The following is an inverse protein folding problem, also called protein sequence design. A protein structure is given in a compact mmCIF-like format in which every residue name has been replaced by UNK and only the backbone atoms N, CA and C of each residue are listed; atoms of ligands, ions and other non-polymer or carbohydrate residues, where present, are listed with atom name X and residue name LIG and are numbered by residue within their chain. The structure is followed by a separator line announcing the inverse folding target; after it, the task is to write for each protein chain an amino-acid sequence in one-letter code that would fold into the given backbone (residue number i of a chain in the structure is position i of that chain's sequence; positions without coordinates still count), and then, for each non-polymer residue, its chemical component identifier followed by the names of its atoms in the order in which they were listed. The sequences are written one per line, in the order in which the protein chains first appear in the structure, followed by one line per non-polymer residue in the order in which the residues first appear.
data_IF_554620680153
#
_entry.id   IF_554620680153
#
_cell.length_a   1.000
_cell.length_b   1.000
_cell.length_c   1.000
_cell.angle_alpha   90.00
_cell.angle_beta   90.00
_cell.angle_gamma   90.00
#
_symmetry.space_group_name_H-M   'P 1'
#
loop_
_entity.id
_entity.type
_entity.pdbx_description
1 polymer ?
#
# COMPACT_ATOMS: atom_id res chain seq x y z
N UNK A 1 -19.26 -5.29 -19.88
CA UNK A 1 -18.31 -4.59 -18.64
C UNK A 1 -16.91 -4.76 -19.34
N UNK A 2 -16.46 -2.90 -19.27
CA UNK A 2 -15.30 -3.25 -19.69
C UNK A 2 -14.56 -2.01 -18.78
N UNK A 3 -15.34 -1.85 -17.58
CA UNK A 3 -14.56 -1.56 -15.94
C UNK A 3 -13.56 -2.17 -16.11
N UNK A 4 -12.22 -0.90 -15.89
CA UNK A 4 -10.66 -1.91 -14.96
C UNK A 4 -10.90 -1.76 -13.73
N UNK A 5 -11.60 -0.39 -13.05
CA UNK A 5 -11.70 -0.48 -11.46
C UNK A 5 -12.33 -1.34 -10.97
N UNK A 6 -12.25 -1.62 -9.51
CA UNK A 6 -13.25 -2.47 -8.78
C UNK A 6 -14.57 -1.33 -8.39
N UNK A 7 -13.87 -0.13 -8.21
CA UNK A 7 -14.79 1.35 -7.74
C UNK A 7 -16.29 1.16 -9.64
N UNK A 8 -15.27 1.00 -10.17
CA UNK A 8 -16.03 1.74 -11.76
C UNK A 8 -17.16 0.02 -12.07
N UNK A 9 -16.55 -0.84 -11.93
CA UNK A 9 -17.44 -2.41 -12.16
C UNK A 9 -18.75 -1.66 -11.27
N UNK A 10 -18.66 -1.93 -9.67
CA UNK A 10 -19.89 -1.66 -8.88
C UNK A 10 -20.78 -0.44 -8.90
N UNK A 11 -20.42 0.68 -9.71
CA UNK A 11 -20.79 1.82 -10.35
C UNK A 11 -21.71 1.02 -11.47
N UNK A 12 -21.29 0.75 -12.14
CA UNK A 12 -22.31 0.45 -13.60
C UNK A 12 -23.19 -0.50 -12.81
N UNK A 13 -22.41 -1.63 -12.35
CA UNK A 13 -24.13 -2.82 -11.61
C UNK A 13 -25.01 -1.49 -11.07
N UNK A 14 -24.97 -0.63 -9.91
CA UNK A 14 -25.42 0.44 -9.47
C UNK A 14 -26.37 0.83 -10.32
N UNK A 15 -25.40 1.81 -11.26
CA UNK A 15 -26.54 2.23 -12.53
C UNK A 15 -27.64 1.63 -13.52
N UNK A 16 -27.22 0.35 -13.61
CA UNK A 16 -27.71 -0.39 -14.05
C UNK A 16 -29.33 -0.63 -13.39
N UNK A 17 -29.05 -1.39 -12.17
CA UNK A 17 -30.37 -1.62 -11.21
C UNK A 17 -31.01 0.13 -10.87
N UNK A 18 -30.81 1.12 -10.77
CA UNK A 18 -31.06 2.25 -10.89
C UNK A 18 -30.75 2.96 -11.76
N UNK A 19 -31.61 3.07 -13.12
CA UNK A 19 -31.53 4.16 -14.36
C UNK A 19 -32.01 5.50 -13.41
N UNK A 20 -31.50 6.08 -14.29
CA UNK A 20 -31.42 7.75 -14.18
C UNK A 20 -33.28 8.06 -15.33
N UNK A 21 -33.78 8.93 -14.43
CA UNK A 21 -35.26 9.51 -15.16
C UNK A 21 -35.18 10.48 -15.62
N UNK A 22 -34.04 11.68 -15.36
CA UNK A 22 -33.76 12.83 -16.21
C UNK A 22 -33.81 12.78 -17.52
N UNK A 23 -34.02 13.21 -18.37
CA UNK A 23 -33.46 13.52 -19.63
C UNK A 23 -32.60 14.46 -19.40
N UNK A 24 -32.24 15.55 -18.96
CA UNK A 24 -31.48 16.44 -18.95
C UNK A 24 -30.01 14.83 -18.33
N UNK A 25 -30.07 14.27 -17.20
CA UNK A 25 -28.80 13.25 -16.84
C UNK A 25 -28.55 12.56 -17.82
N UNK A 26 -29.58 11.80 -18.90
CA UNK A 26 -29.57 10.71 -19.51
C UNK A 26 -28.56 11.82 -20.58
N UNK A 27 -29.01 12.72 -21.47
CA UNK A 27 -28.12 13.67 -22.51
C UNK A 27 -27.12 13.55 -22.09
N UNK A 28 -26.65 14.54 -20.50
CA UNK A 28 -25.58 14.75 -19.82
C UNK A 28 -24.10 13.33 -19.91
N UNK A 29 -25.11 11.97 -19.43
CA UNK A 29 -24.08 10.74 -19.72
C UNK A 29 -23.62 10.71 -21.04
N UNK A 30 -24.59 10.84 -21.78
CA UNK A 30 -24.23 10.79 -23.45
C UNK A 30 -23.52 11.72 -24.59
N UNK A 31 -23.29 12.98 -24.03
CA UNK A 31 -22.34 13.91 -24.43
C UNK A 31 -20.87 13.38 -23.65
N UNK A 32 -20.87 12.83 -22.38
CA UNK A 32 -19.64 12.22 -21.55
C UNK A 32 -18.94 11.49 -22.58
N UNK A 33 -19.77 10.38 -22.76
CA UNK A 33 -19.60 8.79 -23.80
C UNK A 33 -19.02 9.72 -25.38
N UNK A 34 -19.66 10.58 -25.79
CA UNK A 34 -19.17 11.25 -26.97
C UNK A 34 -17.74 11.64 -27.32
N UNK A 35 -17.56 12.76 -25.85
CA UNK A 35 -16.76 13.24 -25.70
C UNK A 35 -15.19 12.39 -25.56
N UNK A 36 -15.60 10.93 -24.87
CA UNK A 36 -15.00 10.15 -24.36
C UNK A 36 -14.76 9.46 -26.00
N UNK A 37 -15.58 9.08 -26.87
CA UNK A 37 -15.22 8.24 -27.80
C UNK A 37 -14.59 8.80 -29.35
N UNK A 38 -14.00 10.86 -29.07
CA UNK A 38 -13.73 11.14 -30.45
C UNK A 38 -12.24 10.54 -30.25
N UNK A 39 -11.42 10.13 -29.78
CA UNK A 39 -10.58 10.00 -29.65
C UNK A 39 -9.77 8.14 -29.14
N UNK A 40 -9.72 7.86 -29.86
CA UNK A 40 -9.75 6.26 -29.32
C UNK A 40 -8.24 5.90 -28.70
N UNK A 41 -7.33 6.49 -29.27
CA UNK A 41 -5.75 6.24 -28.70
C UNK A 41 -5.32 6.81 -27.50
N UNK A 42 -6.23 8.46 -27.23
CA UNK A 42 -6.24 8.65 -25.90
C UNK A 42 -6.98 8.03 -25.06
N UNK A 43 -8.13 7.71 -25.48
CA UNK A 43 -9.04 6.74 -24.21
C UNK A 43 -8.74 5.55 -24.12
N UNK A 44 -7.56 4.50 -24.60
CA UNK A 44 -6.89 3.56 -24.25
C UNK A 44 -6.01 3.66 -23.49
N UNK A 45 -5.06 4.95 -23.81
CA UNK A 45 -4.01 5.36 -22.83
C UNK A 45 -4.97 5.89 -21.30
N UNK A 46 -5.85 6.64 -21.26
CA UNK A 46 -6.64 6.94 -19.96
C UNK A 46 -6.45 5.65 -19.12
N UNK A 47 -6.96 4.17 -19.91
CA UNK A 47 -8.03 3.23 -19.58
C UNK A 47 -6.52 3.01 -18.51
N UNK A 48 -5.34 2.65 -19.28
CA UNK A 48 -4.46 1.73 -18.82
C UNK A 48 -3.46 2.71 -17.80
N UNK A 49 -3.92 4.06 -17.65
CA UNK A 49 -3.30 4.71 -16.23
C UNK A 49 -4.61 4.39 -15.15
N UNK A 50 -5.88 4.43 -15.80
CA UNK A 50 -6.83 4.15 -14.92
C UNK A 50 -7.44 2.68 -14.00
N UNK A 51 -6.30 1.63 -14.83
CA UNK A 51 -5.98 0.31 -14.17
C UNK A 51 -4.69 0.68 -13.29
N UNK A 52 -3.54 1.62 -13.04
CA UNK A 52 -2.91 1.66 -11.82
C UNK A 52 -3.89 1.97 -10.47
N UNK A 53 -4.80 2.55 -10.80
CA UNK A 53 -5.52 3.27 -9.74
C UNK A 53 -6.39 2.13 -8.84
N UNK A 54 -6.16 2.69 -7.47
CA UNK A 54 -7.03 1.44 -6.03
C UNK A 54 -8.02 1.73 -5.84
N UNK A 55 -8.34 1.41 -4.86
CA UNK A 55 -10.24 1.07 -4.70
C UNK A 55 -9.66 2.56 -2.87
N UNK A 56 -9.30 3.20 -3.18
CA UNK A 56 -9.49 4.74 -2.12
C UNK A 56 -10.37 3.92 -0.90
N UNK A 57 -11.54 4.07 -1.52
CA UNK A 57 -12.34 4.05 -0.50
C UNK A 57 -12.22 2.52 0.42
N UNK A 58 -11.70 1.44 0.02
CA UNK A 58 -11.34 0.34 0.64
C UNK A 58 -9.94 0.33 1.59
N UNK A 59 -9.14 1.11 0.80
CA UNK A 59 -7.95 1.57 1.95
C UNK A 59 -8.35 2.60 3.12
N UNK A 60 -9.55 3.54 3.03
CA UNK A 60 -9.92 5.03 4.04
C UNK A 60 -10.41 4.25 4.54
N UNK A 61 -11.17 2.88 4.36
CA UNK A 61 -11.88 2.09 5.82
C UNK A 61 -11.29 1.17 6.61
N UNK A 62 -10.14 0.91 5.63
CA UNK A 62 -8.57 0.48 6.68
C UNK A 62 -8.04 1.58 7.70
N UNK A 63 -8.09 2.63 7.14
CA UNK A 63 -7.30 3.90 8.13
C UNK A 63 -8.02 4.22 9.15
N UNK A 64 -9.42 4.10 9.02
CA UNK A 64 -10.62 4.28 9.89
C UNK A 64 -10.24 3.07 10.95
N UNK A 65 -10.44 1.97 10.24
CA UNK A 65 -10.23 0.80 11.54
C UNK A 65 -8.89 0.29 12.14
N UNK A 66 -7.84 1.28 11.75
CA UNK A 66 -6.37 1.21 12.29
C UNK A 66 -5.99 -0.15 12.05
N UNK A 67 -6.28 -0.61 10.61
CA UNK A 67 -5.98 -1.80 10.00
C UNK A 67 -4.92 -1.40 8.65
N UNK A 68 -4.43 -0.41 8.58
CA UNK A 68 -3.79 0.23 7.65
C UNK A 68 -2.36 0.04 7.33
N UNK A 69 -2.04 -0.45 5.73
CA UNK A 69 -0.51 -1.64 5.79
C UNK A 69 0.87 -0.65 5.12
N UNK A 70 1.73 -0.02 5.47
CA UNK A 70 2.27 0.66 4.71
C UNK A 70 2.65 0.94 3.13
N UNK A 71 2.19 0.27 2.72
CA UNK A 71 1.77 0.08 0.66
C UNK A 71 0.53 0.65 0.85
N UNK A 72 -0.51 1.58 1.80
CA UNK A 72 -1.65 1.80 1.64
C UNK A 72 -1.04 3.38 1.14
N UNK A 73 -0.03 4.14 1.70
CA UNK A 73 0.08 5.19 1.73
C UNK A 73 0.67 5.35 0.25
N UNK A 74 1.66 4.73 -0.57
CA UNK A 74 2.02 4.64 -1.41
C UNK A 74 0.69 4.52 -2.64
N UNK A 75 -0.23 3.31 -2.34
CA UNK A 75 -1.35 3.46 -3.42
C UNK A 75 -2.31 4.92 -3.01
N UNK A 76 -2.29 5.71 -2.16
CA UNK A 76 -2.95 7.00 -2.10
C UNK A 76 -2.03 8.05 -3.47
N UNK A 77 -0.63 7.79 -2.55
CA UNK A 77 0.32 8.52 -3.26
C UNK A 77 -0.53 8.87 -5.31
N UNK A 78 0.00 7.29 -5.24
CA UNK A 78 -0.25 6.62 -6.82
C UNK A 78 -1.81 7.09 -7.68
N UNK A 79 -2.91 7.03 -6.65
CA UNK A 79 -4.13 7.52 -7.04
C UNK A 79 -4.03 9.25 -7.31
N UNK A 80 -3.56 9.96 -6.31
CA UNK A 80 -3.33 11.39 -6.37
C UNK A 80 -2.72 11.88 -7.47
N UNK A 81 -1.67 11.18 -8.29
CA UNK A 81 -0.49 11.34 -9.34
C UNK A 81 -1.64 11.15 -10.56
N UNK A 82 -2.66 9.85 -10.72
CA UNK A 82 -2.80 9.53 -11.88
C UNK A 82 -3.87 10.63 -12.18
N UNK A 83 -4.59 11.00 -10.62
CA UNK A 83 -5.96 12.19 -11.07
C UNK A 83 -5.33 13.08 -11.41
N UNK A 84 -4.27 13.84 -11.31
CA UNK A 84 -3.66 14.71 -11.44
C UNK A 84 -3.53 14.92 -12.99
N UNK A 85 -2.59 13.90 -13.37
CA UNK A 85 -2.73 13.86 -15.04
C UNK A 85 -3.76 13.80 -15.75
N UNK A 86 -4.72 12.51 -15.06
CA UNK A 86 -6.12 12.16 -15.91
C UNK A 86 -6.64 13.78 -16.07
N UNK A 87 -6.80 14.16 -14.86
CA UNK A 87 -7.77 16.10 -14.79
C UNK A 87 -6.94 16.77 -16.24
N UNK A 88 -5.50 16.96 -16.71
CA UNK A 88 -5.17 17.44 -17.31
C UNK A 88 -5.24 17.26 -18.97
N UNK A 89 -5.18 15.65 -19.04
CA UNK A 89 -5.50 15.07 -20.26
C UNK A 89 -7.59 14.96 -20.66
N UNK A 90 -7.67 14.99 -19.88
CA UNK A 90 -9.79 14.76 -20.09
C UNK A 90 -10.08 16.04 -20.27
N UNK A 91 -9.44 17.18 -20.18
CA UNK A 91 -9.69 18.65 -20.12
C UNK A 91 -10.10 18.92 -21.94
N UNK A 92 -8.78 18.39 -22.44
CA UNK A 92 -8.34 18.55 -23.78
C UNK A 92 -9.36 17.66 -24.81
N UNK A 93 -10.08 16.94 -23.85
CA UNK A 93 -11.44 15.99 -24.62
C UNK A 93 -12.88 16.06 -24.27
N UNK A 94 -12.34 17.59 -23.65
CA UNK A 94 -14.13 17.85 -23.57
C UNK A 94 -14.65 17.68 -21.86
N UNK A 95 -13.79 16.55 -21.46
CA UNK A 95 -14.67 15.85 -20.05
C UNK A 95 -13.67 16.61 -18.54
N UNK A 96 -14.42 17.03 -17.87
CA UNK A 96 -14.12 17.39 -16.39
C UNK A 96 -14.27 16.65 -15.29
N UNK A 97 -12.83 16.93 -14.95
CA UNK A 97 -12.13 15.55 -14.18
C UNK A 97 -11.64 17.08 -13.09
N UNK A 98 -12.19 17.09 -12.04
CA UNK A 98 -11.28 18.22 -11.04
C UNK A 98 -10.02 17.53 -10.59
N UNK A 99 -9.13 18.66 -10.25
CA UNK A 99 -7.80 18.13 -10.22
C UNK A 99 -8.18 17.53 -8.67
N UNK A 100 -6.79 17.06 -7.65
CA UNK A 100 -6.78 17.03 -6.43
C UNK A 100 -6.37 18.46 -5.60
N UNK A 101 -7.17 18.93 -4.85
CA UNK A 101 -7.30 20.48 -4.47
C UNK A 101 -5.92 19.99 -3.10
N UNK A 102 -5.91 21.49 -2.79
CA UNK A 102 -4.29 21.67 -2.00
C UNK A 102 -4.26 21.20 -1.22
N UNK A 103 -5.46 20.67 -0.26
CA UNK A 103 -5.46 20.33 0.94
C UNK A 103 -4.86 18.66 0.39
N UNK A 104 -5.27 17.97 -0.34
CA UNK A 104 -4.91 16.71 -0.99
C UNK A 104 -3.29 16.73 -1.55
N UNK A 105 -3.46 17.85 -1.80
CA UNK A 105 -1.77 17.59 -2.27
C UNK A 105 -0.68 18.13 -1.01
N UNK A 106 -1.04 18.84 0.12
CA UNK A 106 -0.02 18.80 1.53
C UNK A 106 -0.05 17.75 2.09
N UNK A 107 -1.18 16.56 2.11
CA UNK A 107 -1.08 15.51 2.28
C UNK A 107 -0.08 14.92 1.78
N UNK A 108 -0.30 14.63 0.27
CA UNK A 108 0.71 14.08 -0.66
C UNK A 108 1.72 14.01 -0.16
N UNK A 109 2.34 15.44 -0.17
CA UNK A 109 3.64 16.03 0.37
C UNK A 109 4.36 15.59 1.96
N UNK A 110 3.32 15.75 2.77
CA UNK A 110 3.54 14.58 3.96
C UNK A 110 4.16 13.54 3.70
N UNK A 111 3.10 12.51 3.09
CA UNK A 111 3.48 10.80 2.69
C UNK A 111 5.48 11.42 2.11
N UNK A 112 5.22 11.64 0.94
CA UNK A 112 6.39 12.00 0.36
C UNK A 112 7.20 12.26 1.32
N UNK A 113 7.59 12.89 2.57
CA UNK A 113 8.58 13.47 3.08
C UNK A 113 8.73 12.76 3.88
N UNK A 114 7.97 11.62 4.62
CA UNK A 114 7.74 10.50 5.64
C UNK A 114 8.03 9.19 5.15
N UNK A 115 7.26 8.93 4.13
CA UNK A 115 7.29 6.97 3.81
C UNK A 115 8.97 7.56 2.84
N UNK A 116 8.90 5.67 2.91
CA UNK A 116 10.66 5.60 2.45
C UNK A 116 10.18 5.38 0.62
N UNK A 117 11.34 6.04 -0.21
CA UNK A 117 11.17 5.49 -1.59
C UNK A 117 11.01 3.92 -1.78
N UNK A 118 11.53 3.24 -0.92
CA UNK A 118 12.22 1.72 -1.27
C UNK A 118 10.88 0.79 -1.22
N UNK A 119 11.55 -0.29 -1.00
CA UNK A 119 10.10 -1.39 -0.67
C UNK A 119 10.31 -1.16 0.86
N UNK A 120 8.75 -1.15 0.91
CA UNK A 120 7.96 -0.59 2.08
C UNK A 120 7.62 -2.35 2.54
N UNK A 121 7.69 -2.66 4.31
CA UNK A 121 7.56 -3.64 4.88
C UNK A 121 5.94 -4.07 4.70
N UNK A 122 5.95 -5.48 4.56
CA UNK A 122 4.48 -5.88 4.21
C UNK A 122 3.19 -5.54 5.62
N UNK A 123 4.14 -5.55 6.77
CA UNK A 123 3.41 -5.05 7.85
C UNK A 123 4.37 -3.89 8.51
N UNK A 124 3.70 -3.13 9.56
CA UNK A 124 4.74 -2.48 10.31
C UNK A 124 5.51 -2.99 11.61
N UNK A 125 6.84 -2.79 11.31
CA UNK A 125 7.43 -3.18 12.06
C UNK A 125 8.27 -4.62 11.33
N UNK A 126 7.85 -5.10 10.35
CA UNK A 126 8.29 -6.25 9.56
C UNK A 126 9.40 -6.08 8.96
N UNK A 127 10.09 -7.19 7.81
CA UNK A 127 12.09 -6.62 7.16
C UNK A 127 11.25 -5.38 6.32
N UNK A 128 12.36 -4.47 6.25
CA UNK A 128 11.91 -2.80 5.53
C UNK A 128 11.99 -1.91 6.15
N UNK A 129 12.31 -0.52 5.71
CA UNK A 129 11.61 0.34 6.26
C UNK A 129 10.70 1.27 5.74
N UNK A 130 9.82 1.64 6.79
CA UNK A 130 8.33 2.68 6.66
C UNK A 130 9.14 4.20 6.51
N UNK A 131 9.61 4.55 7.10
CA UNK A 131 10.18 6.12 7.11
C UNK A 131 11.93 6.06 6.31
N UNK A 132 11.64 6.99 5.57
CA UNK A 132 13.19 7.66 4.53
C UNK A 132 13.94 7.61 5.68
N UNK A 133 15.46 7.38 5.08
CA UNK A 133 16.57 7.67 5.96
C UNK A 133 16.69 9.16 5.81
N UNK A 134 17.57 9.52 7.30
CA UNK A 134 17.36 11.47 7.34
C UNK A 134 16.50 11.50 8.08
N UNK A 135 15.55 11.20 7.95
CA UNK A 135 14.01 11.42 8.63
C UNK A 135 14.02 11.93 9.72
N UNK A 136 14.44 10.71 10.79
CA UNK A 136 15.04 10.81 12.71
C UNK A 136 16.03 10.69 12.69
N UNK A 137 17.53 11.50 13.24
CA UNK A 137 18.86 11.21 13.84
C UNK A 137 18.43 10.37 14.90
N UNK A 138 17.43 9.90 15.56
CA UNK A 138 17.62 8.81 16.38
C UNK A 138 17.41 7.70 16.32
N UNK A 139 16.23 7.73 15.15
CA UNK A 139 16.07 6.10 14.26
C UNK A 139 16.88 6.03 13.22
N UNK A 140 17.89 6.79 12.73
CA UNK A 140 19.20 6.29 11.88
C UNK A 140 19.89 5.75 12.92
N UNK A 141 20.42 6.22 14.38
CA UNK A 141 21.37 5.96 14.68
C UNK A 141 20.91 3.97 15.56
N UNK A 142 19.49 4.42 15.59
CA UNK A 142 18.96 3.06 16.59
C UNK A 142 19.31 1.72 15.36
N UNK A 143 18.86 2.59 13.63
CA UNK A 143 19.30 1.20 12.53
C UNK A 143 20.66 1.61 12.54
N UNK A 144 21.66 1.93 12.63
CA UNK A 144 22.72 1.68 12.49
C UNK A 144 23.43 0.69 13.95
N UNK A 145 22.90 1.17 15.36
CA UNK A 145 23.15 0.47 16.39
C UNK A 145 22.35 -1.19 16.08
N UNK A 146 21.06 -1.41 15.08
CA UNK A 146 20.74 -2.65 15.39
C UNK A 146 21.47 -3.21 14.11
N UNK A 147 22.44 -2.75 12.87
CA UNK A 147 22.72 -3.29 12.09
C UNK A 147 24.24 -3.62 12.40
N UNK A 148 25.06 -3.03 13.37
CA UNK A 148 26.36 -3.32 14.13
C UNK A 148 25.77 -4.78 14.63
N UNK A 149 25.27 -4.75 15.70
CA UNK A 149 25.05 -5.49 16.49
C UNK A 149 24.66 -6.88 15.73
N UNK A 150 23.61 -6.77 14.59
CA UNK A 150 24.44 -8.11 13.82
C UNK A 150 25.26 -9.26 13.53
N UNK A 151 26.28 -7.73 13.07
CA UNK A 151 27.51 -8.18 12.58
C UNK A 151 28.23 -8.67 13.88
N UNK A 152 27.96 -8.16 14.92
CA UNK A 152 28.49 -8.65 16.45
C UNK A 152 28.47 -10.31 16.58
N UNK A 153 26.71 -10.01 16.48
CA UNK A 153 26.65 -11.56 16.74
C UNK A 153 27.36 -12.28 15.60
N UNK A 154 27.42 -12.25 14.74
CA UNK A 154 28.19 -13.06 13.30
C UNK A 154 29.85 -13.32 13.82
N UNK A 155 30.20 -12.20 13.89
CA UNK A 155 31.81 -12.57 14.76
C UNK A 155 31.83 -13.20 15.90
N UNK A 156 30.59 -12.96 17.00
CA UNK A 156 30.78 -13.63 17.82
C UNK A 156 30.85 -15.03 17.77
N UNK A 157 29.49 -15.63 16.69
CA UNK A 157 29.26 -17.09 16.32
C UNK A 157 30.92 -17.63 16.16
N UNK A 158 31.56 -17.25 14.63
CA UNK A 158 32.97 -17.77 14.16
C UNK A 158 34.14 -17.84 15.56
N UNK A 159 34.24 -16.44 16.36
CA UNK A 159 34.90 -16.79 17.43
C UNK A 159 34.85 -18.20 18.47
N UNK A 160 33.39 -18.21 19.15
CA UNK A 160 33.32 -19.38 19.41
C UNK A 160 33.08 -20.21 19.18
N UNK A 161 33.43 -20.82 17.45
CA UNK A 161 33.28 -21.92 16.62
C UNK A 161 34.93 -22.15 16.81
N UNK A 162 35.67 -21.34 16.72
CA UNK A 162 37.09 -20.96 17.15
C UNK A 162 37.37 -21.98 18.42
N UNK A 163 36.77 -20.80 19.11
CA UNK A 163 37.31 -21.07 20.79
C UNK A 163 37.47 -22.76 20.55
N UNK A 164 36.10 -23.28 20.86
CA UNK A 164 35.37 -24.41 20.82
C UNK A 164 35.61 -25.56 20.36
N UNK A 165 36.38 -25.44 19.20
CA UNK A 165 36.10 -26.20 18.48
C UNK A 165 34.83 -27.34 17.61
N UNK A 166 33.81 -25.82 18.08
CA UNK A 166 32.37 -26.66 18.21
C UNK A 166 31.42 -26.51 16.14
N UNK A 167 31.91 -26.67 15.06
CA UNK A 167 31.53 -26.56 14.04
C UNK A 167 30.55 -25.79 13.70
N UNK A 168 28.73 -27.38 14.90
CA UNK A 168 27.73 -26.77 14.95
C UNK A 168 27.11 -25.88 15.59
N UNK A 169 27.88 -24.77 16.00
CA UNK A 169 27.52 -23.79 17.08
C UNK A 169 26.78 -23.19 16.23
N UNK A 170 25.52 -22.71 16.41
CA UNK A 170 24.68 -21.85 15.93
C UNK A 170 24.26 -20.13 16.81
N UNK A 171 24.22 -19.06 17.02
CA UNK A 171 23.73 -18.38 17.57
C UNK A 171 22.22 -17.86 16.61
N UNK A 172 20.99 -17.84 17.60
CA UNK A 172 19.77 -18.07 16.86
C UNK A 172 18.64 -16.96 18.02
N UNK A 173 18.08 -16.49 17.32
CA UNK A 173 17.41 -15.58 18.11
C UNK A 173 15.37 -16.37 17.98
N UNK A 174 14.82 -16.08 18.91
CA UNK A 174 13.53 -16.46 18.88
C UNK A 174 12.93 -15.23 20.18
N UNK A 175 11.52 -14.88 20.38
CA UNK A 175 10.92 -13.98 20.67
C UNK A 175 10.78 -14.35 22.24
N UNK A 176 10.68 -15.38 22.61
CA UNK A 176 10.78 -15.56 23.72
C UNK A 176 12.00 -16.06 24.94
N UNK A 177 13.29 -16.40 24.39
CA UNK A 177 14.39 -16.75 25.14
C UNK A 177 15.05 -15.71 24.50
N UNK A 178 15.31 -14.98 23.63
CA UNK A 178 15.77 -14.21 23.08
C UNK A 178 17.10 -14.67 21.62
N UNK A 179 18.59 -14.04 22.15
CA UNK A 179 19.51 -14.30 21.81
C UNK A 179 20.16 -15.38 22.25
N UNK A 180 20.36 -16.75 21.59
CA UNK A 180 20.90 -17.69 22.22
C UNK A 180 21.57 -18.69 21.15
N UNK A 181 22.98 -19.57 21.87
CA UNK A 181 23.96 -20.57 21.38
C UNK A 181 22.91 -21.74 21.40
N UNK A 182 22.45 -22.39 19.88
CA UNK A 182 21.96 -23.72 20.39
C UNK A 182 22.92 -24.44 19.85
N UNK A 183 23.33 -25.85 20.42
CA UNK A 183 24.15 -26.71 20.82
C UNK A 183 23.50 -27.90 20.91
N UNK A 184 24.17 -29.32 19.58
CA UNK A 184 23.46 -30.62 19.91
C UNK A 184 23.88 -31.21 21.43
N UNK A 185 22.78 -31.90 21.65
CA UNK A 185 23.16 -32.44 23.22
C UNK A 185 24.30 -33.51 23.36
N UNK A 186 25.33 -33.70 22.33
CA UNK A 186 27.15 -34.13 22.01
C UNK A 186 27.78 -33.32 22.86
N UNK A 187 27.35 -32.35 21.59
CA UNK A 187 27.97 -30.89 21.48
C UNK A 187 27.95 -30.07 22.99
N UNK A 188 26.55 -30.19 23.40
CA UNK A 188 26.49 -29.60 24.95
C UNK A 188 27.10 -30.04 25.88
N UNK A 189 27.78 -31.24 26.36
CA UNK A 189 28.61 -31.49 27.62
C UNK A 189 29.82 -31.46 27.51
N UNK A 190 30.65 -30.10 27.05
CA UNK A 190 32.05 -30.23 26.49
C UNK A 190 32.15 -28.30 26.37
N UNK A 191 31.19 -27.86 26.43
CA UNK A 191 30.79 -26.37 26.26
C UNK A 191 31.84 -25.45 27.79
N UNK A 192 32.24 -24.17 27.49
CA UNK A 192 33.20 -23.90 28.69
C UNK A 192 32.14 -23.34 29.72
N UNK A 193 32.75 -23.13 30.85
CA UNK A 193 32.03 -22.51 32.18
C UNK A 193 31.18 -21.49 31.95
N UNK A 194 31.83 -20.53 31.14
CA UNK A 194 30.95 -19.46 31.27
C UNK A 194 29.64 -19.25 29.93
N UNK A 195 29.15 -20.69 29.77
CA UNK A 195 27.71 -20.88 28.69
C UNK A 195 26.77 -21.43 29.68
N UNK A 196 25.84 -19.89 29.92
CA UNK A 196 24.73 -20.09 30.91
C UNK A 196 23.57 -20.71 30.35
N UNK A 197 23.11 -21.72 30.75
CA UNK A 197 22.07 -22.93 30.25
C UNK A 197 20.68 -21.86 30.26
N UNK A 198 20.31 -21.55 29.46
CA UNK A 198 18.56 -20.62 29.24
C UNK A 198 17.40 -21.73 28.54
N UNK A 199 17.62 -22.76 27.87
CA UNK A 199 16.53 -23.84 27.70
C UNK A 199 17.06 -25.04 27.26
N UNK A 200 16.43 -26.33 27.98
CA UNK A 200 16.58 -27.75 27.42
C UNK A 200 15.31 -27.84 25.51
N UNK A 201 16.07 -28.27 25.19
CA UNK A 201 15.02 -29.28 23.90
C UNK A 201 15.52 -30.39 24.20
N UNK A 202 14.59 -31.17 23.13
CA UNK A 202 14.41 -32.37 23.04
C UNK A 202 15.61 -32.92 22.36
N UNK A 203 15.89 -32.31 21.75
CA UNK A 203 17.22 -32.67 20.79
C UNK A 203 18.75 -31.63 21.05
N UNK A 204 18.58 -30.00 21.44
CA UNK A 204 19.51 -29.54 21.45
C UNK A 204 19.35 -28.74 23.15
N UNK A 205 20.44 -28.14 23.12
CA UNK A 205 20.82 -27.74 24.66
C UNK A 205 20.63 -25.80 24.19
N UNK A 206 20.43 -24.69 24.75
CA UNK A 206 20.30 -23.55 24.53
C UNK A 206 21.23 -22.79 25.58
N UNK A 207 22.30 -21.82 25.07
CA UNK A 207 22.70 -21.03 26.47
C UNK A 207 23.06 -19.94 25.65
N UNK A 208 23.51 -19.16 27.07
CA UNK A 208 23.52 -17.86 26.82
C UNK A 208 25.24 -17.59 27.81
N UNK A 209 25.86 -15.96 27.05
CA UNK A 209 27.35 -15.77 27.71
C UNK A 209 26.89 -14.27 28.11
N UNK A 210 28.15 -13.95 28.70
CA UNK A 210 27.57 -12.18 28.70
C UNK A 210 27.99 -11.63 27.84
N UNK A 211 28.67 -11.77 26.82
CA UNK A 211 29.15 -10.96 25.76
C UNK A 211 27.77 -11.04 25.04
N UNK A 212 27.38 -12.20 24.66
CA UNK A 212 26.15 -12.78 23.49
C UNK A 212 24.59 -11.40 24.45
N UNK A 213 24.63 -11.44 25.64
CA UNK A 213 23.79 -11.01 26.55
C UNK A 213 24.09 -9.19 26.46
N UNK A 214 24.98 -8.35 26.43
CA UNK A 214 25.67 -7.71 25.95
C UNK A 214 25.06 -6.87 24.75
N UNK A 215 25.31 -7.93 23.83
CA UNK A 215 25.13 -7.79 22.45
C UNK A 215 23.22 -7.18 22.34
N UNK A 216 22.99 -8.25 22.89
CA UNK A 216 21.50 -8.83 22.41
C UNK A 216 20.63 -7.56 23.00
N UNK A 217 21.14 -6.96 24.37
CA UNK A 217 20.94 -5.77 25.08
C UNK A 217 20.52 -4.23 24.38
N UNK A 218 22.08 -4.48 23.61
CA UNK A 218 21.75 -3.31 22.40
C UNK A 218 21.04 -3.35 20.97
N UNK A 219 20.63 -4.20 20.44
CA UNK A 219 20.08 -5.01 19.62
C UNK A 219 18.54 -4.40 19.89
N UNK A 220 18.28 -4.90 21.45
CA UNK A 220 16.89 -5.16 22.05
C UNK A 220 16.45 -3.75 22.18
N UNK A 221 17.21 -2.66 22.64
CA UNK A 221 17.68 -1.27 22.46
C UNK A 221 17.10 -0.53 21.34
N UNK A 222 17.82 -0.70 20.71
CA UNK A 222 17.80 -0.16 18.88
C UNK A 222 16.54 -0.95 18.83
N UNK A 223 15.66 -1.75 18.59
CA UNK A 223 14.60 -2.47 17.93
C UNK A 223 13.16 -1.64 18.88
N UNK A 224 13.27 -1.25 20.20
CA UNK A 224 12.67 -0.66 21.05
C UNK A 224 12.17 0.88 20.61
N UNK A 225 14.01 1.46 20.24
CA UNK A 225 13.67 2.54 19.36
C UNK A 225 13.04 2.76 18.33
N UNK A 226 13.38 1.62 17.60
CA UNK A 226 12.90 1.88 15.92
C UNK A 226 11.45 1.70 15.91
N UNK A 227 10.81 0.96 16.75
CA UNK A 227 9.33 0.04 16.76
C UNK A 227 8.87 1.25 17.24
N UNK A 228 8.80 1.93 18.54
CA UNK A 228 8.22 3.54 19.17
C UNK A 228 8.26 4.58 17.79
N UNK A 229 9.37 4.95 17.05
CA UNK A 229 9.36 5.92 16.27
C UNK A 229 8.40 5.44 15.24
N UNK A 230 8.50 4.48 14.32
CA UNK A 230 7.77 3.76 13.38
C UNK A 230 6.34 3.93 13.89
N UNK A 231 5.94 2.95 14.77
CA UNK A 231 4.86 3.43 15.27
C UNK A 231 3.88 4.82 15.22
N UNK A 232 4.75 5.48 16.23
CA UNK A 232 4.12 7.19 16.68
C UNK A 232 4.12 7.84 14.96
N UNK A 233 5.25 7.42 14.28
CA UNK A 233 4.55 7.97 13.24
C UNK A 233 3.70 7.52 11.59
N UNK A 234 3.45 6.45 12.31
CA UNK A 234 2.81 5.61 11.52
C UNK A 234 1.09 6.13 11.51
N UNK A 235 1.32 6.19 12.87
CA UNK A 235 -0.64 6.52 13.56
C UNK A 235 -0.80 7.45 13.24
N UNK A 236 0.68 8.87 13.50
CA UNK A 236 0.41 10.02 12.32
C UNK A 236 0.18 10.94 11.59
N UNK A 237 0.26 9.88 10.65
CA UNK A 237 0.18 9.83 9.07
C UNK A 237 -0.74 9.18 8.78
N UNK A 238 -1.27 8.10 9.47
CA UNK A 238 -2.83 7.82 9.27
C UNK A 238 -3.23 9.09 9.88
N UNK A 239 -3.48 9.92 10.66
CA UNK A 239 -4.28 10.90 11.45
C UNK A 239 -4.37 12.15 9.99
N UNK A 240 -3.35 12.17 9.71
CA UNK A 240 -3.34 13.31 8.52
C UNK A 240 -3.84 12.90 6.99
N UNK A 241 -3.58 11.83 6.43
CA UNK A 241 -4.54 11.24 5.67
C UNK A 241 -5.92 11.09 5.55
N UNK A 242 -6.84 11.10 6.81
CA UNK A 242 -8.04 10.86 7.43
C UNK A 242 -8.50 12.36 7.62
N UNK A 243 -7.63 13.29 7.70
CA UNK A 243 -8.39 14.64 7.61
C UNK A 243 -8.83 14.99 6.18
N UNK A 244 -8.05 14.17 5.04
CA UNK A 244 -8.60 14.44 3.67
C UNK A 244 -9.65 13.95 3.19
N UNK A 245 -9.95 13.18 4.28
CA UNK A 245 -11.13 11.50 4.01
C UNK A 245 -11.74 11.85 2.57
N UNK A 246 -12.88 13.26 2.73
CA UNK A 246 -13.86 13.48 2.47
C UNK A 246 -13.28 13.65 0.91
N UNK A 247 -12.53 14.51 0.21
CA UNK A 247 -12.10 14.54 -0.74
C UNK A 247 -11.13 13.59 -1.40
N UNK A 248 -10.68 12.93 -0.34
CA UNK A 248 -10.27 11.33 -1.21
C UNK A 248 -11.20 10.16 -1.74
N UNK A 249 -12.36 10.40 -1.04
CA UNK A 249 -13.81 9.79 -1.06
C UNK A 249 -13.99 10.59 -2.72
N UNK A 250 -14.24 11.90 -2.87
CA UNK A 250 -14.85 12.20 -4.39
C UNK A 250 -13.80 12.47 -5.13
N UNK A 251 -12.33 12.05 -4.75
CA UNK A 251 -11.35 11.40 -6.13
C UNK A 251 -11.74 10.23 -6.19
N UNK A 252 -11.97 8.91 -5.60
CA UNK A 252 -12.66 7.85 -5.85
C UNK A 252 -13.54 7.91 -6.40
N UNK A 253 -14.82 8.16 -6.23
CA UNK A 253 -16.00 8.78 -6.90
C UNK A 253 -15.83 9.16 -8.27
N UNK A 254 -15.31 10.54 -8.34
CA UNK A 254 -14.70 10.70 -10.23
C UNK A 254 -14.20 9.61 -11.10
N UNK A 255 -13.17 9.28 -10.61
CA UNK A 255 -12.37 8.02 -10.77
C UNK A 255 -13.46 7.33 -11.45
N UNK A 256 -14.24 6.78 -10.29
CA UNK A 256 -15.15 5.63 -10.76
C UNK A 256 -16.00 6.13 -11.68
N UNK A 257 -16.85 7.35 -11.83
CA UNK A 257 -17.66 7.33 -12.86
C UNK A 257 -16.92 7.65 -14.28
N UNK A 258 -16.04 8.00 -13.95
CA UNK A 258 -14.99 7.89 -15.40
C UNK A 258 -14.70 6.84 -15.96
N UNK A 259 -14.75 5.76 -15.58
CA UNK A 259 -14.31 4.45 -15.26
C UNK A 259 -15.11 3.76 -16.23
N UNK A 260 -16.87 4.13 -15.65
CA UNK A 260 -18.28 3.54 -16.03
C UNK A 260 -18.29 4.36 -17.61
N UNK A 261 -18.05 5.32 -17.49
CA UNK A 261 -18.55 6.17 -19.07
C UNK A 261 -17.47 5.71 -19.99
N UNK A 262 -15.98 5.49 -19.42
CA UNK A 262 -14.74 4.90 -20.46
C UNK A 262 -15.38 3.38 -20.94
N UNK A 263 -15.94 2.86 -20.00
CA UNK A 263 -16.37 1.10 -20.56
C UNK A 263 -18.18 1.50 -21.21
N UNK A 264 -18.64 2.51 -21.09
CA UNK A 264 -19.76 2.92 -22.07
C UNK A 264 -19.27 3.26 -23.64
N UNK A 265 -18.24 3.91 -23.91
CA UNK A 265 -17.69 4.39 -24.83
C UNK A 265 -17.43 3.17 -25.52
N UNK A 266 -16.43 2.64 -25.06
CA UNK A 266 -15.61 1.12 -25.46
C UNK A 266 -17.34 0.62 -26.42
N UNK A 267 -18.31 0.59 -25.32
CA UNK A 267 -19.36 -0.41 -25.72
C UNK A 267 -20.45 0.54 -26.95
N UNK A 268 -20.18 1.61 -27.15
CA UNK A 268 -20.78 2.52 -28.24
C UNK A 268 -20.19 2.24 -29.50
N UNK A 269 -18.76 1.97 -29.48
CA UNK A 269 -17.63 1.95 -30.55
C UNK A 269 -17.68 0.23 -30.94
N UNK A 270 -18.20 -0.58 -30.14
CA UNK A 270 -17.59 -1.73 -30.18
C UNK A 270 -18.82 -2.46 -30.95
N UNK A 271 -20.42 -1.83 -30.28
CA UNK A 271 -21.13 -2.45 -30.74
C UNK A 271 -22.68 -1.69 -31.70
N UNK A 272 -21.64 -0.55 -31.89
CA UNK A 272 -22.12 0.45 -32.86
C UNK A 272 -23.68 1.27 -32.39
N UNK A 273 -23.66 1.38 -30.51
CA UNK A 273 -24.57 1.83 -30.26
C UNK A 273 -24.47 3.56 -30.56
N UNK A 274 -26.08 3.89 -30.99
CA UNK A 274 -26.52 5.18 -30.82
C UNK A 274 -27.18 6.07 -29.91
N UNK A 275 -27.13 7.11 -30.22
CA UNK A 275 -27.01 8.36 -28.51
C UNK A 275 -29.38 8.36 -29.21
N UNK A 276 -29.80 7.95 -27.78
CA UNK A 276 -31.11 8.10 -27.76
C UNK A 276 -31.59 9.47 -28.20
N UNK A 277 -32.68 9.46 -28.88
CA UNK A 277 -33.40 10.92 -28.14
C UNK A 277 -34.45 10.05 -27.59
N UNK A 278 -34.29 11.46 -25.97
CA UNK A 278 -35.18 11.53 -25.40
C UNK A 278 -36.67 12.43 -25.17
N UNK A 279 -37.94 11.47 -25.59
CA UNK A 279 -38.94 11.97 -25.91
C UNK A 279 -40.06 12.29 -23.89
N UNK A 280 -41.11 13.39 -23.92
CA UNK A 280 -41.81 13.55 -23.22
C UNK A 280 -43.84 12.77 -22.96
N UNK A 281 -43.81 12.15 -24.74
CA UNK A 281 -45.26 11.23 -24.87
C UNK A 281 -45.20 10.50 -24.57
N UNK A 282 -43.89 9.25 -24.04
CA UNK A 282 -44.19 7.67 -23.44
C UNK A 282 -43.93 7.02 -24.74
N UNK A 283 -43.64 7.07 -26.01
CA UNK A 283 -43.51 6.75 -27.49
C UNK A 283 -42.16 6.21 -26.94
N UNK A 284 -42.40 5.03 -27.78
CA UNK A 284 -41.24 3.81 -28.27
C UNK A 284 -40.93 3.77 -29.27
N UNK A 285 -40.43 4.49 -30.14
CA UNK A 285 -39.45 4.05 -31.42
C UNK A 285 -38.44 3.41 -32.06
N UNK A 286 -38.26 2.43 -32.25
CA UNK A 286 -36.93 1.72 -32.53
C UNK A 286 -36.23 1.72 -33.80
N UNK A 287 -35.57 1.41 -34.66
CA UNK A 287 -35.53 1.19 -36.11
C UNK A 287 -33.89 0.60 -36.06
N UNK A 288 -33.82 -0.47 -36.88
CA UNK A 288 -33.11 -1.28 -36.96
C UNK A 288 -32.33 -2.01 -35.53
N UNK A 289 -33.35 -2.63 -34.71
CA UNK A 289 -32.75 -2.69 -33.44
C UNK A 289 -32.42 -4.35 -33.53
N UNK A 290 -31.43 -4.81 -32.71
CA UNK A 290 -30.69 -6.21 -32.61
C UNK A 290 -31.70 -6.71 -31.77
N UNK A 291 -32.01 -7.86 -31.33
CA UNK A 291 -32.40 -8.29 -30.17
C UNK A 291 -31.08 -8.66 -28.90
#
# INVERSE_FOLDING_TARGET
NHCVTSPGKRLLRKKILFPLLSKEDIESVWNSIDNLSANRIKRTEIIEKLSDTSDLNRILSRFVANKAYPRDFKTIQKNIEVTLELSKELELLGYKLDPPGEKILSINEEIIKRVSEGELPAVLGGDGRFLKAGYSEELDKARESKSEGKNWILKLEETEKKKTGIGTLKIKYNKVVGYFVELSRKDSKNVPPNYLKKQTLVTSERFTLPELEDIERTILSADDIITRIEQEEFQNLIHIVLQGKEDLQKISSDLSELDYLLSLSICKDKYNWIKPEINSNGDLELEDATR
#
